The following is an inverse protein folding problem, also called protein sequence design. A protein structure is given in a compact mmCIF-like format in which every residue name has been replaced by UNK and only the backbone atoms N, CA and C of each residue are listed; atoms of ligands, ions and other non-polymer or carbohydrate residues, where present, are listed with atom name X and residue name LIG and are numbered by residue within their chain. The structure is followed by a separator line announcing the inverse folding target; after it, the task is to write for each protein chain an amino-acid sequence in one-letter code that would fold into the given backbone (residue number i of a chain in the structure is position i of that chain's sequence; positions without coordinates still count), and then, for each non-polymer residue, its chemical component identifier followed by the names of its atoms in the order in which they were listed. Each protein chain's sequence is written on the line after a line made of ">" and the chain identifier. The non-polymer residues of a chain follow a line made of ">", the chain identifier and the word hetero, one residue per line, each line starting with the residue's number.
data_IF_343483197835
#
_entry.id   IF_343483197835
#
_cell.length_a   1.000
_cell.length_b   1.000
_cell.length_c   1.000
_cell.angle_alpha   90.00
_cell.angle_beta   90.00
_cell.angle_gamma   90.00
#
_symmetry.space_group_name_H-M   'P 1'
#
loop_
_entity.id
_entity.type
_entity.pdbx_description
1 polymer ?
#
# COMPACT_ATOMS: atom_id res chain seq x y z
N UNK A 1 15.42 -22.08 3.07
CA UNK A 1 15.51 -19.98 3.42
C UNK A 1 14.35 -19.71 4.66
N UNK A 2 14.21 -19.15 5.37
CA UNK A 2 13.15 -18.77 6.18
C UNK A 2 12.31 -18.00 5.19
N UNK A 3 11.31 -17.53 5.46
CA UNK A 3 10.14 -16.64 4.33
C UNK A 3 10.93 -14.30 5.24
N UNK A 4 10.58 -14.13 4.73
CA UNK A 4 10.82 -12.88 4.68
C UNK A 4 9.77 -12.04 5.70
N UNK A 5 10.04 -11.52 7.13
CA UNK A 5 9.40 -11.00 8.02
C UNK A 5 9.11 -10.24 7.56
N UNK A 6 7.18 -10.11 7.42
CA UNK A 6 6.43 -8.96 6.42
C UNK A 6 5.57 -7.97 7.16
N UNK A 7 5.47 -6.45 7.55
CA UNK A 7 4.79 -5.85 8.18
C UNK A 7 3.85 -5.06 7.15
N UNK A 8 2.65 -4.90 7.73
CA UNK A 8 1.66 -4.54 6.59
C UNK A 8 0.93 -2.93 7.41
N UNK A 9 1.02 -1.67 6.58
CA UNK A 9 -0.09 -0.52 7.13
C UNK A 9 -1.16 -0.19 6.33
N UNK A 10 -2.31 -0.04 7.02
CA UNK A 10 -3.23 0.40 6.28
C UNK A 10 -4.55 1.22 7.70
N UNK A 11 -5.03 2.21 6.28
CA UNK A 11 -6.11 2.99 7.43
C UNK A 11 -7.65 2.84 7.07
N UNK A 12 -7.58 1.82 6.49
CA UNK A 12 -9.53 1.76 5.83
C UNK A 12 -9.74 -0.02 6.07
N UNK A 13 -9.67 -0.58 4.98
CA UNK A 13 -10.74 -1.59 5.55
C UNK A 13 -9.51 -3.22 5.30
N UNK A 14 -8.32 -3.17 5.23
CA UNK A 14 -7.11 -3.93 4.55
C UNK A 14 -7.45 -4.91 3.93
N UNK A 15 -8.43 -4.71 3.06
CA UNK A 15 -8.36 -5.37 2.05
C UNK A 15 -7.44 -5.70 1.30
N UNK A 16 -6.56 -4.95 0.56
CA UNK A 16 -5.18 -5.37 -0.54
C UNK A 16 -4.18 -6.06 0.60
N UNK A 17 -4.42 -5.93 1.87
CA UNK A 17 -3.53 -6.94 2.90
C UNK A 17 -4.06 -8.23 2.67
N UNK A 18 -5.06 -8.39 3.38
CA UNK A 18 -5.96 -9.51 3.13
C UNK A 18 -5.78 -10.29 2.05
N UNK A 19 -5.49 -9.92 0.38
CA UNK A 19 -5.47 -10.43 -0.67
C UNK A 19 -3.99 -10.62 -0.85
N UNK A 20 -3.04 -9.95 -0.17
CA UNK A 20 -1.45 -10.16 -0.71
C UNK A 20 -1.26 -11.47 0.49
N UNK A 21 -1.59 -11.60 1.81
CA UNK A 21 -1.54 -12.76 2.85
C UNK A 21 -1.47 -13.96 1.92
N UNK A 22 -2.72 -14.28 1.58
CA UNK A 22 -2.75 -15.49 0.81
C UNK A 22 -1.87 -15.44 -0.18
N UNK A 23 -1.37 -14.88 -1.60
CA UNK A 23 -0.81 -14.79 -2.77
C UNK A 23 0.80 -14.75 -2.44
N UNK A 24 1.22 -14.05 -1.31
CA UNK A 24 2.57 -13.65 -0.89
C UNK A 24 3.12 -15.26 0.13
N UNK A 25 2.01 -15.62 0.85
CA UNK A 25 2.86 -16.56 1.94
C UNK A 25 3.71 -17.11 1.85
N UNK A 26 4.43 -17.87 0.60
CA UNK A 26 5.22 -18.94 0.28
C UNK A 26 6.74 -17.71 0.23
N UNK A 27 6.73 -16.66 0.44
CA UNK A 27 7.81 -15.99 0.08
C UNK A 27 8.26 -15.04 1.58
N UNK A 28 6.56 -14.88 1.70
CA UNK A 28 6.83 -13.72 3.20
C UNK A 28 5.58 -14.14 4.30
N UNK A 29 6.56 -13.90 5.80
CA UNK A 29 5.82 -14.43 6.26
C UNK A 29 5.04 -12.78 7.20
N UNK A 30 3.56 -12.40 7.73
CA UNK A 30 2.86 -11.51 7.92
C UNK A 30 2.91 -11.51 9.23
N UNK A 31 3.70 -10.59 10.15
CA UNK A 31 4.23 -10.73 11.48
C UNK A 31 2.89 -10.15 11.95
N UNK A 32 2.43 -8.89 11.55
CA UNK A 32 1.99 -7.99 11.97
C UNK A 32 0.89 -6.77 10.82
N UNK A 33 -0.22 -6.45 11.32
CA UNK A 33 -0.47 -5.54 10.14
C UNK A 33 -0.94 -4.33 11.34
N UNK A 34 -0.20 -3.08 11.14
CA UNK A 34 -0.73 -1.90 12.03
C UNK A 34 -2.33 -1.28 11.13
N UNK A 35 -3.31 -0.64 11.82
CA UNK A 35 -4.21 0.29 11.32
C UNK A 35 -4.37 1.19 12.42
N UNK A 36 -4.70 2.31 12.24
CA UNK A 36 -4.99 3.76 12.56
C UNK A 36 -6.39 3.60 12.62
N UNK A 37 -7.30 2.71 11.87
CA UNK A 37 -8.88 3.02 11.46
C UNK A 37 -9.45 2.32 13.04
N UNK A 38 -9.96 3.32 13.96
CA UNK A 38 -10.41 2.64 15.70
C UNK A 38 -11.26 2.04 15.52
N UNK A 39 -12.04 1.71 14.04
CA UNK A 39 -13.53 1.48 13.71
C UNK A 39 -13.27 -0.26 13.10
N UNK A 40 -11.70 -0.81 12.73
CA UNK A 40 -11.23 -1.89 11.77
C UNK A 40 -12.05 -2.93 12.99
N UNK A 41 -12.81 -3.33 12.39
CA UNK A 41 -13.32 -5.07 12.37
C UNK A 41 -12.79 -6.11 11.69
N UNK A 42 -12.09 -7.09 12.34
CA UNK A 42 -11.22 -7.89 11.70
C UNK A 42 -13.08 -8.97 10.85
N UNK A 43 -13.27 -8.81 9.50
CA UNK A 43 -14.21 -9.60 9.62
C UNK A 43 -13.58 -11.42 8.90
N UNK A 44 -14.40 -12.06 10.41
CA UNK A 44 -14.47 -13.57 10.09
C UNK A 44 -14.50 -13.90 8.87
N UNK A 45 -15.97 -13.35 8.41
CA UNK A 45 -16.41 -13.65 6.68
C UNK A 45 -15.56 -14.21 5.91
N UNK A 46 -14.50 -13.00 5.67
CA UNK A 46 -13.68 -13.10 4.63
C UNK A 46 -12.05 -14.23 5.04
N UNK A 47 -12.27 -15.11 5.80
CA UNK A 47 -11.32 -16.24 6.09
C UNK A 47 -10.46 -15.61 6.91
N UNK A 48 -10.52 -14.91 7.22
CA UNK A 48 -9.58 -14.94 8.95
C UNK A 48 -7.91 -14.64 8.43
N UNK A 49 -7.54 -14.16 7.40
CA UNK A 49 -6.06 -13.85 6.86
C UNK A 49 -5.49 -12.90 7.55
N UNK A 50 -6.14 -12.15 8.30
CA UNK A 50 -5.66 -10.80 9.72
C UNK A 50 -5.90 -11.22 10.74
N UNK A 51 -6.64 -12.54 11.12
CA UNK A 51 -7.06 -13.00 12.49
C UNK A 51 -5.96 -13.15 13.29
N UNK A 52 -6.06 -12.13 14.46
CA UNK A 52 -4.70 -12.02 15.54
C UNK A 52 -3.34 -11.55 15.22
N UNK A 53 -3.72 -11.20 14.24
CA UNK A 53 -2.60 -10.41 13.46
C UNK A 53 -2.69 -8.72 13.33
N UNK A 54 -3.43 -8.27 13.39
CA UNK A 54 -3.93 -6.80 13.67
C UNK A 54 -3.79 -5.97 14.78
N UNK A 55 -2.79 -4.63 14.69
CA UNK A 55 -2.96 -3.89 15.81
C UNK A 55 -3.27 -2.81 15.33
N UNK A 56 -4.55 -2.53 16.14
CA UNK A 56 -5.30 -1.19 16.46
C UNK A 56 -4.52 -0.26 16.82
N UNK A 57 -3.65 0.91 16.64
CA UNK A 57 -2.52 2.02 17.36
C UNK A 57 -3.17 3.34 16.53
N UNK A 58 -3.10 4.65 17.40
CA UNK A 58 -2.56 5.68 16.97
C UNK A 58 -1.15 5.69 15.78
N UNK A 59 -1.16 6.83 14.66
CA UNK A 59 -0.14 6.67 13.91
C UNK A 59 1.31 6.95 15.07
N UNK A 60 0.95 7.65 15.88
CA UNK A 60 2.22 7.88 16.78
C UNK A 60 2.55 6.80 17.50
N UNK A 61 2.15 5.54 17.93
CA UNK A 61 2.39 4.59 18.76
C UNK A 61 2.51 3.70 17.51
N UNK A 62 2.60 3.57 16.00
CA UNK A 62 2.63 3.05 15.33
C UNK A 62 4.10 3.18 14.76
N UNK A 63 4.64 4.51 14.31
CA UNK A 63 5.66 5.14 14.24
C UNK A 63 6.78 4.77 15.56
N UNK A 64 6.32 4.59 16.47
CA UNK A 64 7.01 4.11 17.80
C UNK A 64 7.38 2.99 17.74
N UNK A 65 6.46 2.01 17.05
CA UNK A 65 6.65 0.06 16.63
C UNK A 65 7.28 0.22 15.75
N UNK A 66 7.56 1.14 14.88
CA UNK A 66 8.32 0.72 13.75
C UNK A 66 9.83 1.09 13.70
N UNK A 67 10.10 3.04 14.44
CA UNK A 67 11.23 3.12 14.71
C UNK A 67 11.70 2.88 15.82
N UNK A 68 11.54 2.31 17.13
CA UNK A 68 12.12 1.77 18.16
C UNK A 68 12.01 0.58 18.29
N UNK A 69 11.39 -0.43 17.59
CA UNK A 69 10.81 -1.54 17.88
C UNK A 69 11.99 -2.45 17.59
N UNK A 70 11.99 -3.73 17.26
CA UNK A 70 13.19 -4.73 17.20
C UNK A 70 12.51 -5.23 15.87
N UNK A 71 12.23 -4.71 14.99
CA UNK A 71 11.83 -5.36 13.84
C UNK A 71 13.35 -6.53 13.29
N UNK A 72 12.94 -7.30 12.64
CA UNK A 72 14.33 -8.35 11.68
C UNK A 72 14.87 -8.04 11.24
N UNK A 73 15.89 -7.28 10.40
CA UNK A 73 16.58 -7.02 9.46
C UNK A 73 16.17 -7.59 8.26
N UNK A 74 16.31 -6.45 7.29
CA UNK A 74 15.89 -7.64 6.11
C UNK A 74 14.07 -6.93 6.00
N UNK A 75 13.25 -7.11 6.69
CA UNK A 75 12.04 -6.93 6.81
C UNK A 75 11.38 -6.20 5.50
N UNK A 76 10.12 -6.60 5.02
CA UNK A 76 9.48 -6.05 4.14
C UNK A 76 8.26 -5.37 4.79
N UNK A 77 7.88 -3.97 4.94
CA UNK A 77 7.28 -3.19 5.21
C UNK A 77 5.92 -2.76 3.87
N UNK A 78 4.96 -3.16 4.14
CA UNK A 78 3.78 -2.18 2.83
C UNK A 78 3.00 -1.95 3.25
N UNK A 79 3.26 -0.19 2.64
CA UNK A 79 1.56 0.80 2.93
C UNK A 79 0.54 0.63 1.88
N UNK A 80 -0.46 -0.06 2.40
CA UNK A 80 -1.61 -0.71 1.29
C UNK A 80 -2.97 0.26 1.62
N UNK A 81 -2.78 1.44 1.55
CA UNK A 81 -4.16 2.43 1.66
C UNK A 81 -3.55 2.89 3.06
N UNK A 82 -2.33 3.00 3.54
CA UNK A 82 -2.32 4.16 4.81
C UNK A 82 -2.17 5.24 4.58
N UNK A 83 -3.07 6.07 5.11
CA UNK A 83 -3.17 7.90 4.99
C UNK A 83 -1.96 8.39 5.74
N UNK A 84 -1.13 8.20 6.40
CA UNK A 84 -0.23 8.89 7.12
C UNK A 84 1.08 9.05 6.51
N UNK A 85 1.65 10.09 6.57
CA UNK A 85 3.41 9.91 6.25
C UNK A 85 3.99 9.03 7.85
N UNK A 86 4.82 8.22 7.20
CA UNK A 86 6.01 7.67 8.30
C UNK A 86 6.91 8.93 8.78
N UNK A 87 7.20 9.93 9.71
CA UNK A 87 8.38 10.47 10.09
C UNK A 87 9.64 9.78 9.47
N UNK A 88 10.75 11.05 8.76
CA UNK A 88 11.89 10.99 8.93
C UNK A 88 13.04 9.75 9.60
N UNK A 89 12.77 9.92 10.62
CA UNK A 89 13.48 9.11 11.63
C UNK A 89 12.82 8.13 11.98
N UNK A 90 11.83 7.88 11.57
CA UNK A 90 11.23 6.17 11.78
C UNK A 90 11.84 5.52 9.93
N UNK A 91 11.66 6.68 9.11
CA UNK A 91 12.56 5.65 7.82
C UNK A 91 13.99 5.57 7.75
N UNK A 92 14.62 6.18 9.10
CA UNK A 92 15.87 6.15 9.34
C UNK A 92 16.19 4.87 9.84
N UNK A 93 15.34 4.80 11.16
CA UNK A 93 15.24 4.02 11.90
C UNK A 93 15.71 2.24 11.16
N UNK A 94 14.33 2.47 10.07
CA UNK A 94 13.98 1.15 9.37
C UNK A 94 15.22 0.68 8.28
N UNK A 95 15.65 2.03 7.57
CA UNK A 95 16.70 1.63 6.71
C UNK A 95 18.26 1.25 7.49
N UNK A 96 18.45 1.76 8.85
CA UNK A 96 19.52 0.97 9.55
C UNK A 96 19.10 -0.03 9.47
N UNK A 97 17.90 -1.09 9.75
CA UNK A 97 17.85 -2.36 9.85
C UNK A 97 17.74 -3.07 8.31
N UNK A 98 17.62 -2.29 7.27
CA UNK A 98 17.82 -2.70 5.86
C UNK A 98 15.87 -3.17 5.24
N UNK A 99 15.65 -2.38 6.06
CA UNK A 99 13.99 -2.75 5.63
C UNK A 99 13.51 -2.39 3.95
N UNK A 100 12.97 -3.04 3.72
CA UNK A 100 12.47 -2.29 2.42
C UNK A 100 11.00 -1.39 2.76
N UNK A 101 10.49 -0.51 2.71
CA UNK A 101 9.63 0.37 2.76
C UNK A 101 8.49 0.33 1.23
N UNK A 102 7.64 -0.06 1.21
CA UNK A 102 7.16 0.48 0.05
C UNK A 102 5.70 0.97 0.20
N UNK A 103 5.30 1.77 -0.31
CA UNK A 103 3.70 2.06 -0.58
C UNK A 103 3.18 1.61 -2.13
N UNK A 104 1.69 1.25 -1.98
CA UNK A 104 1.08 1.22 -4.03
C UNK A 104 0.12 2.55 -3.77
N UNK A 105 0.63 3.33 -4.85
CA UNK A 105 0.01 4.38 -4.94
C UNK A 105 -1.27 4.03 -5.75
N UNK A 106 -2.20 4.79 -5.78
CA UNK A 106 -3.63 4.05 -6.76
C UNK A 106 -4.20 5.40 -8.16
N UNK A 107 -2.38 5.55 -8.71
CA UNK A 107 -3.05 6.45 -9.54
C UNK A 107 -1.70 6.95 -10.71
N UNK A 108 -1.38 6.87 -11.65
CA UNK A 108 -0.04 6.42 -12.44
C UNK A 108 0.60 8.04 -12.27
N UNK A 109 1.20 8.24 -11.25
CA UNK A 109 2.19 9.61 -10.84
C UNK A 109 3.15 9.81 -11.72
N UNK A 110 3.81 8.63 -12.12
CA UNK A 110 4.66 8.83 -13.21
C UNK A 110 4.16 9.25 -14.68
N UNK A 111 2.67 9.82 -14.75
CA UNK A 111 2.43 10.30 -15.74
C UNK A 111 1.57 11.68 -15.93
N UNK A 112 1.05 11.39 -14.22
CA UNK A 112 0.21 12.40 -14.18
C UNK A 112 0.74 12.91 -12.32
N UNK A 113 2.08 13.55 -12.31
CA UNK A 113 2.26 13.84 -11.20
C UNK A 113 1.69 15.08 -9.99
N UNK A 114 0.59 15.52 -10.38
CA UNK A 114 -0.35 16.27 -9.77
C UNK A 114 -1.39 15.02 -9.07
N UNK A 115 -1.88 13.77 -9.57
CA UNK A 115 -2.73 12.65 -8.78
C UNK A 115 -1.66 12.52 -7.75
N UNK A 116 -0.20 12.73 -7.14
CA UNK A 116 0.30 12.19 -6.19
C UNK A 116 -0.63 13.21 -4.81
N UNK A 117 -0.67 12.50 -3.31
CA UNK A 117 -1.20 12.81 -2.29
C UNK A 117 -2.26 12.30 -1.89
N UNK A 118 -3.63 13.16 -1.47
CA UNK A 118 -4.61 12.73 -0.92
C UNK A 118 -6.03 13.10 -2.49
N UNK A 119 -6.85 11.60 -1.97
CA UNK A 119 -7.90 11.42 -3.04
C UNK A 119 -8.01 11.19 -4.74
N UNK A 120 -6.54 9.98 -4.50
CA UNK A 120 -6.08 10.11 -6.16
C UNK A 120 -7.25 9.32 -6.99
N UNK A 121 -8.18 8.27 -6.36
CA UNK A 121 -9.01 7.75 -7.11
C UNK A 121 -10.21 9.40 -7.93
N UNK A 122 -10.14 9.85 -6.91
CA UNK A 122 -11.84 10.81 -7.40
C UNK A 122 -10.78 11.67 -8.37
N UNK A 123 -9.55 12.62 -8.47
CA UNK A 123 -8.98 13.29 -8.95
C UNK A 123 -8.67 12.50 -10.36
N UNK A 124 -8.93 11.21 -10.19
CA UNK A 124 -8.10 10.20 -11.60
C UNK A 124 -9.42 9.95 -12.54
N UNK A 125 -10.67 10.02 -11.98
CA UNK A 125 -11.95 9.72 -12.50
C UNK A 125 -12.23 11.26 -12.58
N UNK A 126 -12.34 12.22 -11.89
CA UNK A 126 -12.89 13.71 -12.79
C UNK A 126 -12.02 13.69 -14.22
N UNK A 127 -10.87 13.37 -13.92
CA UNK A 127 -9.68 13.42 -14.73
C UNK A 127 -10.04 12.98 -16.12
N UNK A 128 -10.75 11.58 -16.08
CA UNK A 128 -11.05 10.77 -16.91
C UNK A 128 -12.26 11.48 -17.88
N UNK A 129 -13.89 11.49 -17.26
CA UNK A 129 -14.35 11.90 -17.29
C UNK A 129 -14.59 13.21 -18.56
N UNK A 130 -13.26 14.27 -18.09
CA UNK A 130 -12.73 15.44 -19.14
C UNK A 130 -12.04 14.99 -20.04
N UNK A 131 -11.38 13.99 -19.97
CA UNK A 131 -10.61 13.42 -21.28
C UNK A 131 -9.16 13.85 -20.80
N UNK A 132 -8.67 14.81 -19.67
CA UNK A 132 -7.75 14.91 -19.26
C UNK A 132 -6.91 13.71 -18.93
N UNK A 133 -7.43 12.61 -18.46
CA UNK A 133 -6.06 11.50 -18.45
C UNK A 133 -7.36 10.30 -19.35
N UNK A 134 -5.92 9.77 -19.87
CA UNK A 134 -6.68 8.64 -20.76
C UNK A 134 -5.52 7.36 -19.86
N UNK A 135 -4.94 7.03 -18.85
CA UNK A 135 -4.61 5.99 -18.46
C UNK A 135 -4.97 6.05 -17.19
N UNK A 136 -5.57 4.96 -16.32
CA UNK A 136 -5.45 4.65 -14.86
C UNK A 136 -4.81 3.85 -15.05
N UNK A 137 -3.83 3.47 -13.67
CA UNK A 137 -2.78 2.83 -12.92
C UNK A 137 -2.32 2.91 -11.81
N UNK A 138 -1.14 2.25 -11.44
CA UNK A 138 -0.95 2.15 -10.43
C UNK A 138 0.64 2.49 -9.84
N UNK A 139 1.22 2.53 -8.94
CA UNK A 139 2.71 3.18 -8.60
C UNK A 139 3.21 2.39 -7.37
N UNK A 140 3.79 1.64 -7.71
CA UNK A 140 4.48 0.85 -6.64
C UNK A 140 6.04 1.84 -6.39
N UNK A 141 6.24 2.68 -4.77
CA UNK A 141 7.72 3.30 -5.06
C UNK A 141 7.67 3.50 -3.24
N UNK A 142 9.06 2.95 -3.54
CA UNK A 142 9.79 3.32 -2.37
C UNK A 142 9.50 4.50 -1.10
N UNK A 143 9.31 4.57 0.27
CA UNK A 143 8.66 5.35 0.83
C UNK A 143 10.01 6.26 1.39
N UNK A 144 10.07 7.67 0.82
CA UNK A 144 10.62 8.50 1.14
C UNK A 144 9.77 9.44 2.71
N UNK A 145 10.41 11.05 2.32
CA UNK A 145 10.23 11.73 3.49
C UNK A 145 8.80 12.55 2.38
N UNK A 146 9.06 12.51 1.28
CA UNK A 146 8.05 13.53 0.84
C UNK A 146 6.70 12.65 0.64
N UNK A 147 5.73 13.18 -0.17
CA UNK A 147 4.62 12.79 -0.33
C UNK A 147 4.06 11.87 -1.58
N UNK A 148 4.45 10.67 -1.62
CA UNK A 148 4.04 9.91 -3.20
C UNK A 148 5.46 9.86 -4.20
N UNK A 149 6.91 10.14 -3.17
CA UNK A 149 8.28 11.24 -3.95
C UNK A 149 9.54 10.19 -4.26
N UNK A 150 9.22 8.94 -3.51
CA UNK A 150 9.95 8.02 -3.56
C UNK A 150 10.32 7.63 -5.05
N UNK A 151 11.34 6.67 -5.13
CA UNK A 151 11.70 5.92 -6.16
C UNK A 151 10.92 5.08 -6.69
N UNK A 152 10.04 4.66 -7.84
CA UNK A 152 9.49 4.10 -8.50
C UNK A 152 10.26 2.54 -8.77
N UNK A 153 9.41 1.53 -8.08
CA UNK A 153 9.76 0.28 -7.59
C UNK A 153 8.93 -0.51 -8.78
N UNK A 154 8.22 -0.27 -8.93
CA UNK A 154 7.05 -1.18 -10.41
C UNK A 154 5.76 -0.33 -10.57
N UNK A 155 5.12 -0.61 -11.78
CA UNK A 155 4.43 -0.08 -12.30
C UNK A 155 3.31 -0.13 -12.88
N UNK A 156 1.95 -0.02 -13.19
CA UNK A 156 0.76 -1.02 -13.90
C UNK A 156 -0.19 -0.13 -14.15
N UNK A 157 -0.26 0.07 -16.18
CA UNK A 157 -1.33 1.28 -16.69
C UNK A 157 -2.09 -0.01 -17.42
N UNK A 158 -3.49 0.88 -17.70
CA UNK A 158 -4.87 0.16 -18.48
C UNK A 158 -5.04 1.62 -19.30
N UNK A 159 -5.73 1.15 -19.99
CA UNK A 159 -6.47 2.86 -21.30
C UNK A 159 -8.11 2.96 -20.20
N UNK A 160 -7.97 4.08 -19.49
CA UNK A 160 -9.37 4.61 -19.20
C UNK A 160 -10.65 4.22 -19.76
N UNK A 161 -11.67 3.99 -19.49
CA UNK A 161 -12.60 3.41 -19.95
C UNK A 161 -13.57 5.14 -19.70
N UNK A 162 -13.92 5.99 -20.35
CA UNK A 162 -14.80 7.53 -19.95
C UNK A 162 -16.36 7.03 -19.52
N UNK A 163 -16.65 5.95 -19.67
CA UNK A 163 -17.77 5.15 -19.90
C UNK A 163 -17.88 4.67 -18.19
N UNK A 164 -17.00 4.27 -17.58
CA UNK A 164 -16.85 4.08 -15.91
C UNK A 164 -17.71 4.93 -15.30
N UNK A 165 -18.15 4.19 -14.19
CA UNK A 165 -18.69 4.61 -12.96
C UNK A 165 -17.43 4.71 -12.08
N UNK A 166 -17.41 5.63 -10.88
CA UNK A 166 -16.40 5.89 -9.98
C UNK A 166 -16.17 4.68 -9.65
N UNK A 167 -17.01 3.96 -9.02
CA UNK A 167 -16.88 2.52 -8.41
C UNK A 167 -16.00 1.70 -9.32
N UNK A 168 -16.35 1.54 -10.58
CA UNK A 168 -15.33 0.60 -11.81
C UNK A 168 -14.81 0.83 -11.83
N UNK A 169 -14.53 2.43 -11.99
CA UNK A 169 -12.51 2.87 -11.92
C UNK A 169 -11.86 2.22 -10.55
N UNK A 170 -12.94 2.52 -9.62
CA UNK A 170 -11.84 2.47 -8.07
C UNK A 170 -12.10 0.46 -8.11
N UNK A 171 -12.92 -0.03 -8.35
CA UNK A 171 -12.38 -1.67 -9.28
C UNK A 171 -11.29 -2.05 -9.68
N UNK A 172 -11.16 -1.61 -11.07
CA UNK A 172 -10.16 -1.39 -11.46
C UNK A 172 -8.71 -1.25 -11.24
N UNK A 173 -8.60 -0.05 -10.35
CA UNK A 173 -8.12 0.12 -9.57
C UNK A 173 -7.27 -0.49 -9.00
N UNK A 174 -7.78 -1.31 -7.84
CA UNK A 174 -7.77 -2.49 -6.74
C UNK A 174 -6.75 -3.35 -7.38
N UNK A 175 -7.41 -4.16 -8.76
CA UNK A 175 -7.45 -4.91 -9.45
C UNK A 175 -5.81 -4.89 -10.12
N UNK A 176 -5.83 -3.48 -10.65
CA UNK A 176 -4.25 -3.11 -11.49
C UNK A 176 -2.91 -2.90 -10.02
N UNK A 177 -3.76 -2.59 -8.93
CA UNK A 177 -2.91 -2.83 -7.83
C UNK A 177 -2.58 -3.97 -6.62
N UNK A 178 -3.26 -5.32 -7.23
CA UNK A 178 -2.73 -6.68 -6.80
C UNK A 178 -1.93 -6.68 -8.09
N UNK A 179 -2.71 -6.52 -9.26
CA UNK A 179 -1.98 -7.49 -10.23
C UNK A 179 -0.17 -6.86 -10.27
N UNK A 180 0.15 -5.95 -10.08
CA UNK A 180 1.09 -4.80 -10.02
C UNK A 180 2.25 -5.56 -8.86
N UNK A 181 1.16 -6.11 -7.59
CA UNK A 181 2.29 -6.05 -6.36
C UNK A 181 2.50 -7.93 -6.89
N UNK A 182 1.92 -8.19 -7.26
CA UNK A 182 2.37 -9.80 -7.91
C UNK A 182 3.49 -9.83 -8.57
N UNK A 183 2.81 -9.11 -9.84
CA UNK A 183 4.32 -8.93 -10.65
C UNK A 183 5.97 -7.90 -10.42
N UNK A 184 5.92 -7.40 -9.03
CA UNK A 184 6.84 -6.89 -8.54
C UNK A 184 7.59 -7.78 -7.77
N UNK A 185 6.42 -8.76 -6.90
CA UNK A 185 7.51 -9.91 -6.37
C UNK A 185 7.84 -11.19 -6.45
N UNK A 186 7.13 -11.48 -8.02
CA UNK A 186 7.34 -12.95 -8.80
C UNK A 186 8.37 -12.59 -9.90
N UNK A 187 8.62 -11.21 -10.15
CA UNK A 187 9.79 -10.95 -11.30
C UNK A 187 11.15 -10.95 -10.84
#
# INVERSE_FOLDING_TARGET
>A
MGRTPWYSLFSHTGAETKRLVGALSSRFELKCAYTNNRNYQDDLELGGALYGKVIKASSDSINAALGMGTLPLGSLITLNGYTRILPGWVLEALHKRLALVLNIHPAPIQLYPELRGLDPHRKLYEGVQTGKYKYIGVVIHEVDEGVDTGPIAHWKLELADPGWTYEELCEESHKLGFEAWMEYFNG
#
